data_IF_683154381691
#
_entry.id   IF_683154381691
#
_cell.length_a   1.000
_cell.length_b   1.000
_cell.length_c   1.000
_cell.angle_alpha   90.00
_cell.angle_beta   90.00
_cell.angle_gamma   90.00
#
_symmetry.space_group_name_H-M   'P 1'
#
loop_
_entity.id
_entity.type
_entity.pdbx_description
1 polymer ?
#
# COMPACT_ATOMS: atom_id res chain seq x y z
N UNK A 1 -0.58 -28.67 -1.51
CA UNK A 1 0.39 -28.28 -2.60
C UNK A 1 1.76 -27.30 -1.85
N UNK A 2 2.69 -27.18 -1.86
CA UNK A 2 3.78 -25.64 -2.03
C UNK A 2 2.88 -24.82 -3.01
N UNK A 3 2.50 -24.14 -2.64
CA UNK A 3 1.19 -23.26 -3.27
C UNK A 3 2.68 -21.66 -3.78
N UNK A 4 2.42 -20.82 -4.78
CA UNK A 4 2.98 -19.66 -5.51
C UNK A 4 3.71 -19.28 -4.06
N UNK A 5 5.09 -18.86 -4.35
CA UNK A 5 5.23 -17.98 -2.99
C UNK A 5 5.46 -16.80 -3.18
N UNK A 6 5.42 -15.59 -2.40
CA UNK A 6 5.33 -14.21 -2.67
C UNK A 6 6.78 -14.19 -2.61
N UNK A 7 6.90 -13.11 -3.34
CA UNK A 7 8.42 -12.33 -4.31
C UNK A 7 9.48 -12.16 -3.07
N UNK A 8 9.12 -12.36 -1.60
CA UNK A 8 9.92 -11.86 -0.88
C UNK A 8 11.09 -13.22 -0.82
N UNK A 9 10.76 -13.80 -0.50
CA UNK A 9 11.74 -15.08 -0.69
C UNK A 9 12.53 -15.30 -2.06
N UNK A 10 11.96 -14.68 -3.34
CA UNK A 10 12.99 -14.74 -4.73
C UNK A 10 13.87 -13.63 -4.38
N UNK A 11 13.63 -12.52 -3.43
CA UNK A 11 14.13 -11.41 -3.47
C UNK A 11 15.83 -12.02 -2.37
N UNK A 12 15.20 -12.66 -1.24
CA UNK A 12 15.93 -12.85 -0.31
C UNK A 12 17.13 -14.00 -1.01
N UNK A 13 16.86 -15.05 -1.90
CA UNK A 13 17.54 -15.54 -3.15
C UNK A 13 18.34 -15.36 -3.93
N UNK A 14 17.99 -14.00 -4.50
CA UNK A 14 19.15 -13.08 -4.87
C UNK A 14 20.34 -12.99 -4.30
N UNK A 15 20.35 -12.64 -2.99
CA UNK A 15 21.25 -12.39 -1.81
C UNK A 15 21.61 -13.64 -0.81
N UNK A 16 21.84 -14.89 -1.47
CA UNK A 16 21.95 -16.04 -0.89
C UNK A 16 21.30 -16.50 0.29
N UNK A 17 19.61 -15.87 -0.08
CA UNK A 17 18.55 -16.32 1.14
C UNK A 17 19.09 -16.09 2.47
N UNK A 18 19.79 -14.99 2.67
CA UNK A 18 19.89 -14.38 3.97
C UNK A 18 18.76 -14.01 4.89
N UNK A 19 18.35 -13.88 5.69
CA UNK A 19 17.55 -13.51 6.29
C UNK A 19 18.27 -12.44 7.44
N UNK A 20 16.76 -11.81 7.69
CA UNK A 20 17.21 -9.99 8.51
C UNK A 20 17.87 -10.26 9.74
N UNK A 21 19.04 -9.46 10.11
CA UNK A 21 19.84 -9.58 10.72
C UNK A 21 21.04 -10.15 10.05
N UNK A 22 21.33 -10.87 8.99
CA UNK A 22 22.26 -11.66 8.14
C UNK A 22 22.97 -11.12 8.09
N UNK A 23 24.34 -10.76 7.27
CA UNK A 23 25.60 -9.85 6.56
C UNK A 23 25.85 -10.48 4.98
N UNK A 24 25.51 -9.66 3.97
CA UNK A 24 25.84 -9.83 2.95
C UNK A 24 27.46 -9.46 2.28
N UNK A 25 27.99 -9.24 3.36
CA UNK A 25 29.38 -8.56 3.09
C UNK A 25 29.74 -7.92 4.57
N UNK A 26 31.30 -8.08 5.23
CA UNK A 26 31.43 -7.03 6.35
C UNK A 26 30.75 -5.99 6.90
N UNK A 27 29.75 -5.49 7.67
CA UNK A 27 29.43 -4.56 8.14
C UNK A 27 28.25 -4.25 7.12
N UNK A 28 27.58 -5.11 6.49
CA UNK A 28 26.57 -4.57 5.07
C UNK A 28 25.49 -6.15 5.77
N UNK A 29 24.59 -5.69 7.06
CA UNK A 29 24.08 -6.11 7.18
C UNK A 29 22.53 -6.07 6.49
N UNK A 30 21.63 -7.29 5.75
CA UNK A 30 20.32 -7.33 5.72
C UNK A 30 19.69 -6.68 6.60
N UNK A 31 18.43 -5.83 7.18
CA UNK A 31 17.87 -5.42 7.71
C UNK A 31 16.55 -5.57 7.57
N UNK A 32 15.80 -5.72 6.20
CA UNK A 32 14.38 -5.85 6.09
C UNK A 32 14.48 -6.14 4.48
N UNK A 33 13.52 -6.96 4.39
CA UNK A 33 12.77 -6.96 2.98
C UNK A 33 11.36 -7.04 2.49
N UNK A 34 10.87 -6.14 1.74
CA UNK A 34 9.61 -5.56 1.89
C UNK A 34 8.97 -6.17 0.22
N UNK A 35 7.95 -6.03 0.09
CA UNK A 35 6.94 -6.01 -1.19
C UNK A 35 6.06 -5.10 -1.59
N UNK A 36 5.81 -4.45 -0.39
CA UNK A 36 4.49 -3.21 -0.33
C UNK A 36 4.84 -2.26 -0.98
N UNK A 37 6.35 -1.93 -0.82
CA UNK A 37 6.61 -0.55 -1.19
C UNK A 37 7.43 -0.47 -2.78
N UNK A 38 7.13 -1.84 -3.47
CA UNK A 38 8.16 -2.65 -4.45
C UNK A 38 8.95 -3.52 -4.22
N UNK A 39 9.56 -4.07 -4.71
CA UNK A 39 10.89 -5.50 -4.77
C UNK A 39 12.01 -4.00 -4.06
N UNK A 40 11.94 -4.39 -2.59
CA UNK A 40 13.11 -3.76 -2.17
C UNK A 40 13.81 -4.45 -1.11
N UNK A 41 15.25 -4.60 -1.28
CA UNK A 41 15.85 -5.09 0.01
C UNK A 41 16.86 -3.78 0.83
N UNK A 42 16.72 -3.54 2.33
CA UNK A 42 17.05 -2.63 3.07
C UNK A 42 18.25 -3.26 3.87
N UNK A 43 19.56 -2.61 3.55
CA UNK A 43 20.60 -2.88 4.01
C UNK A 43 21.22 -2.01 5.30
N UNK A 44 21.68 -2.32 6.38
CA UNK A 44 22.02 -1.45 7.21
C UNK A 44 23.55 -1.45 7.39
N UNK A 45 24.58 -0.45 7.20
CA UNK A 45 25.77 -0.10 6.98
C UNK A 45 26.37 1.13 8.11
N UNK A 46 27.36 1.36 8.80
CA UNK A 46 27.86 1.75 9.38
C UNK A 46 26.78 3.07 9.96
N UNK A 47 25.43 2.40 10.75
CA UNK A 47 24.67 3.33 11.19
C UNK A 47 23.68 3.97 10.24
N UNK A 48 23.75 3.84 8.75
CA UNK A 48 22.89 4.11 8.03
C UNK A 48 22.42 3.16 7.24
N UNK A 49 20.73 3.29 6.64
CA UNK A 49 20.50 2.31 5.89
C UNK A 49 20.04 2.46 4.65
N UNK A 50 19.79 1.42 3.84
CA UNK A 50 20.44 1.83 2.46
C UNK A 50 19.03 0.71 1.79
N UNK A 51 18.41 1.61 1.07
CA UNK A 51 16.96 0.75 0.29
C UNK A 51 17.61 0.09 -1.13
N UNK A 52 17.99 -1.03 -1.06
CA UNK A 52 18.20 -1.26 -2.59
C UNK A 52 16.63 -1.70 -3.44
N UNK A 53 16.31 -1.29 -4.27
CA UNK A 53 14.92 -1.34 -5.21
C UNK A 53 16.19 -2.25 -6.31
N UNK A 54 14.91 -3.61 -6.51
CA UNK A 54 15.36 -4.52 -7.66
C UNK A 54 14.52 -4.23 -8.59
N UNK A 55 14.64 -3.86 -9.77
CA UNK A 55 14.15 -4.17 -10.94
C UNK A 55 14.48 -5.40 -11.94
N UNK A 56 13.40 -5.78 -12.81
CA UNK A 56 13.92 -5.96 -14.11
C UNK A 56 14.71 -5.16 -15.03
N UNK A 57 15.84 -5.79 -15.82
CA UNK A 57 16.14 -4.81 -16.75
C UNK A 57 15.26 -4.35 -17.67
N UNK A 58 14.90 -3.08 -18.21
CA UNK A 58 14.12 -2.99 -19.61
C UNK A 58 15.15 -1.21 -19.94
N UNK A 59 15.12 -1.60 -21.32
CA UNK A 59 15.52 -0.56 -22.13
C UNK A 59 14.91 0.61 -21.73
N UNK A 60 15.98 1.76 -20.90
CA UNK A 60 15.28 3.07 -20.78
C UNK A 60 15.68 3.44 -19.67
N UNK A 61 15.35 2.33 -18.51
CA UNK A 61 15.62 2.49 -17.32
C UNK A 61 16.73 2.87 -16.93
N UNK A 62 17.10 4.01 -15.63
CA UNK A 62 18.09 4.16 -15.25
C UNK A 62 17.82 3.06 -13.98
N UNK A 63 19.30 2.98 -13.86
CA UNK A 63 19.57 2.66 -12.25
C UNK A 63 21.24 2.43 -12.10
N UNK A 64 21.02 2.57 -10.57
CA UNK A 64 22.45 3.21 -10.17
C UNK A 64 24.06 1.45 -10.39
N UNK A 65 23.22 0.38 -10.80
CA UNK A 65 24.02 -0.49 -11.22
C UNK A 65 22.85 -1.74 -12.00
N UNK A 66 23.78 -2.01 -12.79
CA UNK A 66 23.10 -3.20 -13.49
C UNK A 66 23.86 -4.71 -13.35
N UNK A 67 23.16 -5.10 -13.92
CA UNK A 67 23.76 -7.20 -13.72
C UNK A 67 22.79 -7.09 -15.20
N UNK A 68 22.99 -8.73 -15.80
CA UNK A 68 22.60 -9.27 -16.93
C UNK A 68 20.54 -8.46 -17.04
N UNK A 69 20.01 -9.04 -15.99
CA UNK A 69 18.64 -8.99 -15.88
C UNK A 69 17.73 -7.96 -15.15
N UNK A 70 18.70 -7.70 -14.53
CA UNK A 70 18.42 -6.94 -12.73
C UNK A 70 19.13 -5.26 -13.07
N UNK A 71 18.04 -4.76 -12.85
CA UNK A 71 18.50 -2.58 -12.55
C UNK A 71 18.31 -2.71 -11.16
N UNK A 72 19.50 -2.05 -10.30
CA UNK A 72 19.68 -1.55 -9.24
C UNK A 72 19.21 -0.30 -8.42
N UNK A 73 18.75 0.22 -7.82
CA UNK A 73 18.52 1.71 -7.60
C UNK A 73 18.57 1.46 -6.24
N UNK A 74 19.13 2.98 -6.08
CA UNK A 74 18.72 2.86 -3.66
C UNK A 74 18.52 4.28 -3.55
N UNK A 75 17.82 4.42 -2.35
CA UNK A 75 17.35 5.15 -1.39
C UNK A 75 17.91 5.30 -0.24
N UNK A 76 17.86 6.63 0.62
CA UNK A 76 18.10 6.78 1.87
C UNK A 76 16.55 7.14 2.70
N UNK A 77 16.94 6.55 4.04
CA UNK A 77 15.56 7.43 4.96
C UNK A 77 15.34 8.76 5.29
N UNK A 78 16.76 8.95 4.94
CA UNK A 78 16.56 11.17 4.49
C UNK A 78 17.71 11.35 3.79
N UNK A 79 17.44 12.53 3.16
CA UNK A 79 18.58 13.41 2.13
C UNK A 79 19.54 12.74 2.21
N UNK A 80 20.52 12.30 1.11
CA UNK A 80 22.03 11.62 1.78
C UNK A 80 22.74 12.94 1.05
N UNK A 81 23.79 12.92 2.29
CA UNK A 81 25.07 13.84 1.75
C UNK A 81 25.75 13.36 0.92
N UNK A 82 26.51 14.07 -0.02
CA UNK A 82 27.51 13.53 -1.16
C UNK A 82 27.94 12.61 -0.88
N UNK A 83 28.65 11.80 0.30
CA UNK A 83 28.99 10.68 1.09
C UNK A 83 27.97 9.79 0.46
N UNK A 84 26.90 9.61 0.91
CA UNK A 84 25.82 9.19 0.89
C UNK A 84 25.80 8.56 -1.20
N UNK A 85 25.91 9.08 -1.91
CA UNK A 85 25.83 8.30 -3.30
C UNK A 85 26.92 7.27 -2.93
N UNK A 86 28.16 7.58 -2.54
CA UNK A 86 29.07 6.73 -3.02
C UNK A 86 28.74 5.27 -2.51
N UNK A 87 28.03 5.72 -1.07
CA UNK A 87 27.92 4.60 -0.31
C UNK A 87 26.19 3.77 -1.05
N UNK A 88 25.13 4.51 -1.35
CA UNK A 88 23.95 3.94 -2.17
C UNK A 88 24.84 2.57 -3.42
N UNK A 89 25.99 3.55 -3.90
CA UNK A 89 26.14 2.68 -5.36
C UNK A 89 27.10 1.76 -4.77
N UNK A 90 28.22 1.41 -3.66
CA UNK A 90 28.82 0.61 -3.37
C UNK A 90 27.66 -1.16 -2.39
N UNK A 91 26.34 -0.26 -2.16
CA UNK A 91 25.28 -1.44 -1.49
C UNK A 91 24.96 -1.79 -2.77
N UNK A 92 24.41 -1.21 -3.85
CA UNK A 92 24.06 -1.62 -4.88
C UNK A 92 24.98 -2.38 -5.43
N UNK A 93 26.32 -2.24 -5.55
CA UNK A 93 27.31 -3.33 -6.25
C UNK A 93 27.48 -4.42 -5.47
N UNK A 94 27.50 -4.60 -3.79
CA UNK A 94 27.54 -5.73 -3.52
C UNK A 94 26.23 -6.14 -3.66
N UNK A 95 24.81 -5.66 -4.16
CA UNK A 95 24.34 -6.59 -4.07
C UNK A 95 23.76 -7.48 -5.72
N UNK A 96 24.68 -6.47 -7.07
CA UNK A 96 24.70 -7.10 -7.89
C UNK A 96 25.43 -8.31 -7.96
N UNK A 97 26.66 -7.82 -7.30
CA UNK A 97 27.64 -9.10 -7.03
C UNK A 97 26.75 -10.44 -6.41
N UNK A 98 26.28 -10.60 -5.68
CA UNK A 98 25.46 -11.67 -5.12
C UNK A 98 24.71 -11.83 -5.91
N UNK A 99 23.60 -11.34 -6.62
CA UNK A 99 23.14 -11.55 -7.72
C UNK A 99 23.20 -11.56 -9.08
N UNK A 100 24.24 -12.02 -9.70
CA UNK A 100 24.94 -12.24 -10.82
C UNK A 100 24.75 -13.45 -11.10
N UNK A 101 25.31 -14.59 -9.86
CA UNK A 101 25.66 -15.98 -9.58
C UNK A 101 24.00 -16.46 -9.87
N UNK A 102 23.13 -16.05 -9.71
CA UNK A 102 21.88 -16.77 -9.17
C UNK A 102 20.42 -16.15 -10.17
N UNK A 103 20.80 -14.88 -10.70
CA UNK A 103 19.65 -14.08 -10.91
C UNK A 103 18.56 -14.89 -12.21
N UNK A 104 19.10 -15.80 -12.88
CA UNK A 104 18.84 -16.50 -13.80
C UNK A 104 18.05 -17.54 -13.15
N UNK A 105 18.56 -18.24 -12.56
CA UNK A 105 17.92 -19.26 -11.52
C UNK A 105 16.43 -18.58 -10.80
N UNK A 106 16.74 -17.29 -10.09
CA UNK A 106 15.70 -16.80 -9.44
C UNK A 106 14.58 -16.33 -10.36
N UNK A 107 15.04 -15.82 -11.48
CA UNK A 107 13.73 -15.42 -12.56
C UNK A 107 13.21 -16.46 -13.25
N UNK A 108 13.84 -17.26 -13.19
CA UNK A 108 12.88 -18.92 -13.77
C UNK A 108 12.34 -19.46 -13.04
N UNK A 109 12.32 -19.53 -11.62
CA UNK A 109 11.52 -19.13 -10.43
C UNK A 109 10.86 -18.82 -9.81
N UNK A 110 10.69 -17.81 -10.34
CA UNK A 110 9.50 -16.73 -10.08
C UNK A 110 8.16 -16.83 -11.18
N UNK A 111 8.92 -16.65 -12.14
CA UNK A 111 8.33 -17.43 -13.71
C UNK A 111 7.47 -18.58 -13.30
N UNK A 112 8.23 -18.99 -12.95
CA UNK A 112 7.51 -20.95 -12.19
C UNK A 112 6.22 -20.54 -11.77
N UNK A 113 6.21 -19.79 -10.39
CA UNK A 113 5.35 -19.33 -9.23
C UNK A 113 4.25 -18.28 -9.96
N UNK A 114 4.63 -18.04 -10.83
CA UNK A 114 3.74 -16.78 -11.65
C UNK A 114 2.65 -17.49 -12.37
N UNK A 115 2.96 -18.49 -13.10
CA UNK A 115 2.50 -19.72 -13.61
C UNK A 115 1.35 -20.07 -12.93
N UNK A 116 2.26 -20.94 -11.97
CA UNK A 116 1.32 -21.84 -10.93
C UNK A 116 0.25 -21.15 -10.26
N UNK A 117 0.30 -19.66 -10.01
CA UNK A 117 -0.40 -18.91 -9.47
C UNK A 117 -2.27 -18.27 -10.42
N UNK A 118 -2.14 -18.68 -11.68
CA UNK A 118 -2.67 -17.63 -12.25
C UNK A 118 -3.88 -19.00 -12.44
N UNK A 119 -5.05 -18.19 -11.77
CA UNK A 119 -6.43 -18.52 -12.28
C UNK A 119 -7.26 -17.82 -13.27
N UNK A 120 -7.82 -18.22 -14.15
CA UNK A 120 -8.63 -17.88 -15.06
C UNK A 120 -10.10 -18.01 -14.38
N UNK A 121 -10.65 -17.05 -13.81
CA UNK A 121 -12.29 -16.84 -13.89
C UNK A 121 -12.96 -16.57 -12.38
N UNK A 122 -12.50 -15.90 -11.45
CA UNK A 122 -12.78 -15.46 -10.41
C UNK A 122 -13.93 -14.00 -10.73
N UNK A 123 -13.18 -13.12 -11.51
CA UNK A 123 -13.90 -11.75 -11.49
C UNK A 123 -13.73 -11.78 -13.24
N UNK A 124 -15.30 -11.64 -13.73
CA UNK A 124 -14.95 -10.67 -15.37
C UNK A 124 -14.43 -9.95 -15.76
N UNK A 125 -12.94 -10.49 -16.54
CA UNK A 125 -11.90 -9.53 -16.93
C UNK A 125 -10.82 -9.18 -15.99
N UNK A 126 -11.01 -9.89 -14.73
CA UNK A 126 -9.72 -9.42 -13.62
C UNK A 126 -8.83 -10.67 -13.65
N UNK A 127 -7.59 -10.57 -14.05
CA UNK A 127 -6.33 -11.40 -13.52
C UNK A 127 -6.20 -11.68 -12.18
N UNK A 128 -6.53 -12.91 -11.63
CA UNK A 128 -6.26 -13.21 -10.31
C UNK A 128 -5.54 -14.25 -9.97
N UNK A 129 -4.66 -13.80 -8.80
CA UNK A 129 -3.44 -15.02 -8.71
C UNK A 129 -3.75 -15.32 -7.23
N UNK A 130 -3.57 -16.53 -6.93
CA UNK A 130 -3.28 -17.22 -5.42
C UNK A 130 -1.52 -17.09 -4.91
N UNK A 131 -1.26 -16.50 -4.23
CA UNK A 131 0.16 -16.55 -3.21
C UNK A 131 -0.12 -17.14 -2.16
N UNK A 132 1.29 -17.70 -1.56
CA UNK A 132 1.35 -17.90 -0.02
C UNK A 132 2.50 -17.31 0.46
N UNK A 133 2.50 -16.23 1.06
CA UNK A 133 3.50 -15.53 2.52
C UNK A 133 3.94 -16.48 3.26
N UNK A 134 4.87 -15.77 3.97
CA UNK A 134 5.68 -16.24 5.14
C UNK A 134 5.48 -15.14 6.07
N UNK A 135 5.22 -14.17 5.81
CA UNK A 135 5.53 -12.53 6.84
C UNK A 135 4.60 -11.78 5.92
N UNK A 136 3.65 -11.14 7.20
CA UNK A 136 2.16 -10.51 6.31
C UNK A 136 2.46 -8.81 6.75
N UNK A 137 2.98 -8.81 8.35
CA UNK A 137 3.33 -7.24 8.81
C UNK A 137 4.62 -6.93 9.10
N UNK A 138 4.60 -5.51 8.00
CA UNK A 138 5.64 -5.11 7.64
C UNK A 138 5.90 -3.46 8.15
N UNK A 139 7.13 -3.60 9.31
CA UNK A 139 7.09 -2.46 9.94
C UNK A 139 7.45 -1.37 9.09
N UNK A 140 5.78 -0.16 9.55
CA UNK A 140 6.22 1.31 8.86
C UNK A 140 7.37 1.52 8.77
N UNK A 141 8.18 2.40 8.09
CA UNK A 141 8.94 3.36 8.29
C UNK A 141 8.96 4.44 9.10
N UNK A 142 9.84 4.62 10.58
CA UNK A 142 10.10 5.38 11.46
C UNK A 142 9.20 3.96 13.07
N UNK A 143 8.77 3.13 12.61
CA UNK A 143 8.88 1.94 12.92
C UNK A 143 7.65 2.33 14.36
N UNK A 144 6.46 3.03 14.05
CA UNK A 144 5.57 3.19 14.50
C UNK A 144 4.17 2.16 14.83
N UNK A 145 4.18 1.47 13.26
CA UNK A 145 3.44 1.01 13.31
C UNK A 145 3.29 -0.03 12.45
N UNK A 146 2.72 -1.57 12.19
CA UNK A 146 2.67 -2.20 11.48
C UNK A 146 1.59 -1.77 10.05
N UNK A 147 2.08 -2.18 8.77
CA UNK A 147 0.78 -2.29 7.44
C UNK A 147 0.61 -3.32 7.20
N UNK A 148 -0.14 -4.01 6.81
CA UNK A 148 -0.82 -5.18 6.17
C UNK A 148 -1.76 -4.88 4.97
N UNK A 149 -1.12 -6.27 4.49
CA UNK A 149 -2.09 -6.26 3.13
C UNK A 149 -2.36 -7.82 2.91
N UNK A 150 -3.98 -8.00 2.80
CA UNK A 150 -4.25 -8.67 2.13
C UNK A 150 -3.98 -9.37 0.64
N UNK A 151 -4.09 -8.38 -0.35
CA UNK A 151 -3.70 -8.21 -1.51
C UNK A 151 -3.05 -7.41 -2.62
N UNK A 152 -2.66 -7.61 -3.09
CA UNK A 152 -1.40 -7.02 -3.93
C UNK A 152 -2.07 -6.89 -5.48
N UNK A 153 -2.04 -5.48 -5.95
CA UNK A 153 -2.84 -4.83 -6.58
C UNK A 153 -4.53 -4.54 -6.24
N UNK A 154 -4.86 -3.95 -7.35
CA UNK A 154 -6.32 -3.53 -6.53
C UNK A 154 -7.53 -3.24 -7.96
N UNK A 155 -8.42 -3.90 -7.58
CA UNK A 155 -9.73 -4.05 -8.67
C UNK A 155 -10.03 -2.67 -8.56
N UNK A 156 -10.08 -1.62 -7.92
CA UNK A 156 -11.04 -0.52 -7.85
C UNK A 156 -10.43 0.57 -9.21
N UNK A 157 -8.98 0.54 -9.26
CA UNK A 157 -8.26 0.68 -10.17
C UNK A 157 -8.23 2.27 -10.54
N UNK A 158 -8.24 2.95 -9.21
CA UNK A 158 -8.22 4.36 -9.25
C UNK A 158 -6.72 4.83 -10.22
N UNK A 159 -7.14 5.86 -10.76
CA UNK A 159 -6.45 6.47 -12.24
C UNK A 159 -5.46 7.04 -11.53
N UNK A 160 -5.23 7.62 -10.44
CA UNK A 160 -3.74 8.57 -10.21
C UNK A 160 -3.16 7.36 -8.90
N UNK A 161 -3.58 6.18 -8.94
CA UNK A 161 -2.66 5.24 -7.45
C UNK A 161 -1.20 4.98 -7.83
N UNK A 162 -0.33 5.96 -6.92
CA UNK A 162 0.77 5.78 -6.81
C UNK A 162 1.29 3.98 -6.89
N UNK A 163 0.24 3.45 -6.36
CA UNK A 163 0.70 2.27 -6.26
C UNK A 163 0.98 1.32 -7.57
N UNK A 164 0.26 1.91 -8.84
CA UNK A 164 -0.06 1.40 -10.01
C UNK A 164 1.47 1.09 -10.48
N UNK A 165 2.60 1.71 -9.85
CA UNK A 165 4.11 1.93 -10.91
C UNK A 165 4.98 0.90 -9.81
N UNK A 166 4.53 0.92 -8.43
CA UNK A 166 5.11 -0.18 -7.66
C UNK A 166 4.74 -1.81 -8.09
N UNK A 167 3.37 -1.79 -7.74
CA UNK A 167 2.96 -3.46 -8.94
C UNK A 167 3.38 -3.67 -9.91
N UNK A 168 3.15 -2.89 -11.14
CA UNK A 168 3.92 -3.24 -11.95
C UNK A 168 5.18 -3.48 -12.21
N UNK A 169 5.90 -2.84 -11.41
CA UNK A 169 7.43 -3.28 -11.37
C UNK A 169 7.48 -4.70 -10.53
N UNK A 170 7.02 -4.90 -9.65
CA UNK A 170 6.34 -6.19 -8.99
C UNK A 170 6.54 -7.22 -10.33
N UNK A 171 4.82 -6.79 -10.82
CA UNK A 171 4.76 -8.01 -11.88
C UNK A 171 5.75 -8.02 -13.46
N UNK A 172 6.28 -7.07 -13.43
CA UNK A 172 7.30 -7.61 -14.47
C UNK A 172 8.94 -8.24 -14.23
N UNK A 173 8.83 -8.48 -12.87
CA UNK A 173 10.04 -8.97 -12.32
C UNK A 173 9.44 -10.43 -11.87
N UNK A 174 8.04 -10.90 -11.87
CA UNK A 174 7.45 -11.90 -12.11
C UNK A 174 7.36 -12.67 -13.31
N UNK A 175 7.71 -11.76 -14.28
CA UNK A 175 7.58 -12.09 -15.82
C UNK A 175 6.35 -11.85 -16.23
N UNK A 176 5.36 -11.98 -15.45
CA UNK A 176 4.06 -10.97 -15.88
C UNK A 176 3.79 -10.33 -16.83
N UNK A 177 2.55 -10.82 -17.69
CA UNK A 177 2.50 -10.12 -19.10
C UNK A 177 1.46 -8.54 -18.59
N UNK A 178 2.28 -7.58 -19.23
CA UNK A 178 1.90 -6.12 -18.71
C UNK A 178 0.25 -6.45 -18.74
N UNK A 179 -0.30 -5.29 -17.74
CA UNK A 179 -1.64 -5.69 -17.81
C UNK A 179 -2.31 -3.68 -17.34
N UNK A 180 -3.45 -3.43 -17.38
CA UNK A 180 -3.98 -2.42 -17.19
C UNK A 180 -4.09 -2.43 -15.76
N UNK A 181 -4.01 -1.39 -15.24
CA UNK A 181 -4.09 -0.72 -13.90
C UNK A 181 -5.63 -1.12 -13.16
N UNK A 182 -5.66 -2.06 -12.09
CA UNK A 182 -6.73 -2.73 -11.53
C UNK A 182 -7.77 -3.62 -12.56
N UNK A 183 -6.48 -4.28 -13.45
CA UNK A 183 -7.27 -5.65 -14.03
C UNK A 183 -6.56 -7.06 -13.69
N UNK A 184 -6.20 -6.64 -12.52
CA UNK A 184 -5.38 -7.88 -11.90
C UNK A 184 -4.95 -7.47 -10.39
N UNK A 185 -5.30 -8.83 -9.34
CA UNK A 185 -4.80 -9.06 -8.24
C UNK A 185 -4.29 -10.15 -7.61
N UNK A 186 -3.44 -10.15 -6.68
CA UNK A 186 -2.46 -11.43 -6.43
C UNK A 186 -3.45 -11.17 -4.84
N UNK A 187 -3.68 -12.54 -4.44
CA UNK A 187 -4.36 -13.18 -3.34
C UNK A 187 -3.19 -13.88 -2.11
N UNK A 188 -2.71 -13.35 -0.70
CA UNK A 188 -2.02 -13.85 -0.01
C UNK A 188 -3.28 -14.89 0.81
N UNK A 189 -3.58 -15.89 0.03
CA UNK A 189 -5.11 -17.08 0.92
C UNK A 189 -4.26 -17.38 2.03
N UNK A 190 -3.02 -17.54 2.80
CA UNK A 190 -3.01 -17.84 4.37
C UNK A 190 -2.35 -16.92 5.06
N UNK A 191 -2.92 -15.15 4.46
CA UNK A 191 -2.56 -14.56 5.21
C UNK A 191 -3.09 -14.80 6.95
N UNK A 192 -4.23 -14.63 7.15
CA UNK A 192 -4.99 -15.36 8.45
C UNK A 192 -4.40 -15.65 9.31
N UNK A 193 -3.48 -17.21 9.05
CA UNK A 193 -2.85 -17.96 9.19
C UNK A 193 -0.93 -17.03 9.92
N UNK A 194 -0.89 -17.02 8.78
CA UNK A 194 0.48 -16.24 8.94
C UNK A 194 0.23 -14.83 9.80
N UNK A 195 -0.79 -13.82 9.77
CA UNK A 195 -1.34 -13.06 10.74
C UNK A 195 -0.94 -13.55 12.00
N UNK A 196 -1.70 -14.67 12.55
CA UNK A 196 -1.88 -15.42 13.63
C UNK A 196 -0.74 -15.56 14.67
N UNK A 197 0.04 -16.14 13.60
CA UNK A 197 1.62 -16.58 14.21
C UNK A 197 2.88 -15.39 14.61
N UNK A 198 2.33 -13.88 13.62
CA UNK A 198 3.43 -12.85 13.86
C UNK A 198 2.23 -11.81 15.16
N UNK A 199 1.50 -12.30 15.19
CA UNK A 199 1.33 -11.08 16.32
C UNK A 199 1.38 -11.92 17.86
N UNK A 200 2.22 -12.79 17.92
CA UNK A 200 2.74 -14.03 18.81
C UNK A 200 3.91 -13.27 19.26
N UNK A 201 5.08 -12.91 17.97
CA UNK A 201 5.71 -12.52 18.06
C UNK A 201 6.51 -11.37 18.39
N UNK A 202 6.01 -10.40 17.34
CA UNK A 202 6.04 -9.29 17.35
C UNK A 202 5.87 -8.22 18.32
N UNK A 203 6.61 -7.41 18.95
CA UNK A 203 6.15 -6.04 19.66
C UNK A 203 4.78 -5.71 19.42
N UNK A 204 3.87 -5.36 20.02
CA UNK A 204 2.97 -4.38 20.16
C UNK A 204 3.21 -3.19 19.78
N UNK A 205 1.74 -2.88 18.46
CA UNK A 205 1.89 -1.61 17.89
C UNK A 205 0.34 -1.78 16.78
N UNK A 206 -0.18 -0.16 16.04
CA UNK A 206 -1.00 -0.28 15.69
C UNK A 206 -0.64 -0.89 14.53
N UNK A 207 -1.90 -1.78 13.86
CA UNK A 207 -1.97 -1.66 12.37
C UNK A 207 -2.40 -1.39 11.55
N UNK A 208 -2.12 -1.25 10.47
CA UNK A 208 -2.92 -0.23 9.05
C UNK A 208 -3.32 -1.22 7.92
N UNK A 209 -4.67 -1.60 7.90
CA UNK A 209 -4.80 -2.16 6.76
C UNK A 209 -5.07 -0.64 5.82
N UNK A 210 -4.60 -1.14 4.26
CA UNK A 210 -4.80 -0.37 2.94
C UNK A 210 -3.23 0.31 2.93
N UNK A 211 -1.81 -0.63 3.01
CA UNK A 211 -0.75 -0.33 2.52
C UNK A 211 -0.98 0.37 1.22
N UNK A 212 0.61 0.48 0.73
CA UNK A 212 0.30 1.31 -0.56
C UNK A 212 -0.08 0.93 -1.85
N UNK A 213 -0.15 -0.97 -1.87
CA UNK A 213 -0.32 -1.82 -2.80
C UNK A 213 -1.93 -1.88 -3.07
N UNK A 214 -2.91 -2.19 -1.96
CA UNK A 214 -4.04 -2.41 -2.12
C UNK A 214 -5.14 -1.53 -1.09
N UNK A 215 -6.09 -1.97 -1.98
CA UNK A 215 -7.49 -1.66 -1.04
C UNK A 215 -8.11 -3.21 -0.05
N UNK A 216 -7.92 -3.06 1.26
CA UNK A 216 -8.45 -4.26 1.74
C UNK A 216 -10.06 -4.73 1.46
N UNK A 217 -11.09 -3.66 0.80
CA UNK A 217 -12.08 -3.96 1.00
C UNK A 217 -12.76 -3.87 -1.00
N UNK A 218 -12.10 -3.77 -1.73
CA UNK A 218 -12.15 -3.80 -3.33
C UNK A 218 -12.49 -5.55 -3.47
N UNK A 219 -13.60 -5.78 -4.64
CA UNK A 219 -14.17 -6.54 -5.34
C UNK A 219 -14.29 -8.02 -4.67
N UNK A 220 -13.05 -8.38 -4.98
CA UNK A 220 -12.40 -9.58 -4.34
C UNK A 220 -12.81 -10.18 -2.82
N UNK A 221 -12.62 -9.14 -2.17
CA UNK A 221 -12.99 -9.47 -1.00
C UNK A 221 -14.36 -10.08 -0.40
N UNK A 222 -15.33 -9.93 -1.02
CA UNK A 222 -16.94 -10.23 -1.22
C UNK A 222 -16.60 -12.12 -1.12
N UNK A 223 -15.50 -12.82 -2.17
CA UNK A 223 -15.20 -14.17 -2.25
C UNK A 223 -14.24 -14.14 -1.13
N UNK A 224 -13.39 -13.65 -0.95
CA UNK A 224 -12.19 -14.46 -0.08
C UNK A 224 -12.36 -14.12 1.17
N UNK A 225 -13.01 -12.80 1.75
CA UNK A 225 -13.02 -12.52 3.04
C UNK A 225 -11.27 -12.35 3.73
N UNK A 226 -11.04 -12.13 3.32
CA UNK A 226 -9.34 -12.48 3.91
C UNK A 226 -9.28 -11.25 5.29
N UNK A 227 -9.24 -10.08 4.63
CA UNK A 227 -10.02 -8.45 5.70
C UNK A 227 -10.82 -9.31 6.79
N UNK A 228 -11.74 -9.90 6.53
CA UNK A 228 -12.39 -9.99 7.48
C UNK A 228 -11.97 -11.47 8.33
N UNK A 229 -11.57 -12.04 7.76
CA UNK A 229 -10.55 -13.47 8.50
C UNK A 229 -9.47 -12.83 9.06
N UNK A 230 -8.58 -11.93 8.85
CA UNK A 230 -7.33 -11.20 9.48
C UNK A 230 -8.08 -10.46 11.19
N UNK A 231 -9.36 -9.92 10.64
CA UNK A 231 -9.85 -8.87 11.87
C UNK A 231 -10.59 -10.06 12.83
N UNK A 232 -10.96 -11.22 12.24
CA UNK A 232 -11.53 -12.14 13.44
C UNK A 232 -10.33 -12.55 14.07
N UNK A 233 -9.08 -12.34 13.31
CA UNK A 233 -7.81 -13.62 13.99
C UNK A 233 -7.39 -12.11 15.20
N UNK A 234 -7.37 -10.56 14.89
CA UNK A 234 -6.91 -9.85 15.45
C UNK A 234 -7.99 -9.65 17.16
N UNK A 235 -9.70 -10.12 16.80
CA UNK A 235 -10.03 -9.82 17.76
C UNK A 235 -9.78 -11.46 18.59
N UNK A 236 -9.54 -12.45 18.16
CA UNK A 236 -9.49 -13.77 19.14
C UNK A 236 -8.13 -13.34 19.75
N UNK A 237 -6.58 -13.04 18.82
CA UNK A 237 -5.46 -12.83 19.39
C UNK A 237 -5.72 -11.45 20.43
N UNK A 238 -6.90 -10.78 20.45
CA UNK A 238 -7.11 -9.71 21.78
C UNK A 238 -6.01 -8.67 21.57
N UNK A 239 -5.66 -8.02 20.30
CA UNK A 239 -4.81 -7.29 19.57
C UNK A 239 -5.41 -5.68 20.67
N UNK A 240 -4.06 -5.30 21.64
CA UNK A 240 -5.02 -4.36 22.45
C UNK A 240 -4.26 -2.89 21.16
N UNK A 241 -2.99 -2.87 20.49
CA UNK A 241 -2.29 -1.83 20.40
C UNK A 241 -3.30 -0.95 18.88
N UNK A 242 -4.27 -1.47 18.52
CA UNK A 242 -5.26 -0.77 17.64
C UNK A 242 -5.50 -1.46 16.05
N UNK A 243 -5.93 -1.38 15.43
CA UNK A 243 -6.13 -1.47 14.12
C UNK A 243 -6.67 -0.15 13.14
N UNK A 244 -6.18 0.30 12.11
CA UNK A 244 -6.50 1.29 10.90
C UNK A 244 -7.18 0.80 9.53
N UNK A 245 -8.15 0.87 9.72
CA UNK A 245 -8.32 0.78 8.61
C UNK A 245 -9.00 1.94 7.35
N UNK A 246 -8.45 2.03 6.29
CA UNK A 246 -8.70 2.82 5.04
C UNK A 246 -9.02 2.02 4.03
N UNK A 247 -10.31 2.75 3.39
CA UNK A 247 -10.62 1.82 2.33
C UNK A 247 -11.75 2.87 1.22
N UNK A 248 -12.02 2.54 0.26
CA UNK A 248 -13.06 3.44 -0.83
C UNK A 248 -14.24 2.49 -1.55
N UNK A 249 -14.49 1.92 -0.58
CA UNK A 249 -15.79 0.60 -0.96
C UNK A 249 -16.40 0.48 0.32
N UNK A 250 -17.67 0.68 0.31
CA UNK A 250 -18.89 0.64 1.10
C UNK A 250 -18.88 -0.83 1.99
N UNK A 251 -18.06 -2.10 1.17
CA UNK A 251 -17.87 -3.65 1.75
C UNK A 251 -17.30 -3.66 3.28
N UNK A 252 -16.75 -2.65 4.12
CA UNK A 252 -16.33 -2.46 5.29
C UNK A 252 -17.88 -2.84 5.98
N UNK A 253 -18.85 -2.16 5.79
CA UNK A 253 -20.32 -2.35 6.44
C UNK A 253 -20.69 -3.60 6.88
N UNK A 254 -19.83 -4.68 6.06
CA UNK A 254 -19.98 -6.12 6.93
C UNK A 254 -19.23 -6.66 7.62
N UNK A 255 -18.22 -6.27 7.81
CA UNK A 255 -17.51 -6.10 9.12
C UNK A 255 -17.91 -5.37 10.62
N UNK A 256 -18.93 -4.52 10.52
CA UNK A 256 -19.16 -3.80 11.44
C UNK A 256 -19.51 -4.76 13.15
N UNK A 257 -20.00 -6.17 12.55
CA UNK A 257 -20.48 -7.30 13.29
C UNK A 257 -18.99 -7.48 14.44
N UNK A 258 -17.83 -7.58 13.61
CA UNK A 258 -16.10 -7.60 14.27
C UNK A 258 -15.52 -6.37 15.07
N UNK A 259 -15.30 -5.61 14.21
CA UNK A 259 -14.68 -4.81 14.00
C UNK A 259 -14.75 -3.64 15.70
N UNK A 260 -16.20 -3.37 16.57
CA UNK A 260 -16.03 -3.04 17.38
C UNK A 260 -15.27 -3.74 18.79
N UNK A 261 -15.38 -5.19 18.43
CA UNK A 261 -14.71 -6.13 19.61
C UNK A 261 -13.39 -5.82 19.20
N UNK A 262 -12.55 -5.18 18.68
CA UNK A 262 -11.20 -5.31 18.49
C UNK A 262 -10.83 -3.90 19.19
N UNK A 263 -10.23 -3.54 19.79
CA UNK A 263 -9.60 -2.46 21.17
C UNK A 263 -8.80 -1.34 19.97
N UNK A 264 -9.18 -0.07 20.22
CA UNK A 264 -8.93 1.30 19.59
C UNK A 264 -9.44 0.42 17.86
N UNK A 265 -10.00 0.26 17.44
CA UNK A 265 -10.36 -0.15 15.81
C UNK A 265 -10.67 0.87 15.28
N UNK A 266 -10.52 1.53 14.26
CA UNK A 266 -10.31 3.11 13.44
C UNK A 266 -10.72 2.92 12.29
N UNK A 267 -11.99 3.18 11.96
CA UNK A 267 -12.52 2.98 10.30
C UNK A 267 -12.53 4.08 9.43
N UNK A 268 -11.52 4.31 8.57
CA UNK A 268 -11.59 5.50 7.48
C UNK A 268 -12.30 5.24 6.28
N UNK A 269 -12.48 5.97 5.48
CA UNK A 269 -13.04 6.30 4.07
C UNK A 269 -12.49 7.36 3.44
N UNK A 270 -11.65 7.13 2.23
CA UNK A 270 -11.37 8.07 1.37
C UNK A 270 -12.32 8.56 0.66
N UNK A 271 -12.36 9.94 0.66
CA UNK A 271 -13.82 10.87 0.07
C UNK A 271 -13.15 11.64 -0.59
N UNK A 272 -12.60 11.49 -1.83
CA UNK A 272 -11.99 12.95 -2.44
C UNK A 272 -12.81 14.28 -2.87
N UNK A 273 -13.94 14.13 -3.32
CA UNK A 273 -14.71 14.98 -3.48
C UNK A 273 -16.06 14.42 -3.41
N UNK A 274 -17.56 15.32 -3.44
CA UNK A 274 -18.75 15.16 -3.56
C UNK A 274 -19.24 15.22 -5.04
N UNK A 275 -18.66 15.38 -5.83
CA UNK A 275 -18.64 15.28 -7.23
C UNK A 275 -18.13 13.71 -7.94
N UNK A 276 -20.06 12.97 -7.49
CA UNK A 276 -19.54 11.57 -8.19
C UNK A 276 -19.11 11.36 -9.43
N UNK A 277 -19.41 12.12 -10.53
CA UNK A 277 -18.71 11.90 -11.68
C UNK A 277 -17.25 12.36 -12.28
N UNK A 278 -16.64 13.10 -11.20
CA UNK A 278 -15.10 13.10 -10.95
C UNK A 278 -14.84 12.14 -10.25
N UNK A 279 -15.55 11.20 -9.32
CA UNK A 279 -15.36 9.64 -8.72
C UNK A 279 -15.28 8.54 -10.00
N UNK A 280 -16.53 8.94 -10.67
CA UNK A 280 -17.00 7.36 -12.13
C UNK A 280 -15.09 7.89 -12.98
N UNK A 281 -15.02 9.18 -13.15
CA UNK A 281 -13.59 9.47 -14.22
C UNK A 281 -12.52 8.97 -13.42
N UNK A 282 -12.14 8.98 -12.49
CA UNK A 282 -10.87 8.83 -11.82
C UNK A 282 -11.00 7.42 -10.41
N UNK A 283 -11.83 7.24 -10.30
CA UNK A 283 -12.40 6.01 -9.35
C UNK A 283 -13.15 5.01 -10.12
N UNK A 284 -13.05 4.24 -11.20
CA UNK A 284 -14.68 3.82 -11.70
C UNK A 284 -14.95 2.94 -11.57
N UNK A 285 -14.53 1.91 -10.56
CA UNK A 285 -14.77 0.86 -9.76
C UNK A 285 -15.13 0.81 -7.81
N UNK A 286 -14.69 1.92 -7.43
CA UNK A 286 -15.33 2.55 -6.21
C UNK A 286 -16.39 2.47 -5.61
N UNK A 287 -16.86 2.74 -4.62
CA UNK A 287 -17.85 2.73 -4.05
C UNK A 287 -18.66 4.42 -4.63
N UNK A 288 -19.45 4.64 -4.87
CA UNK A 288 -20.45 6.02 -5.01
C UNK A 288 -20.11 6.80 -3.93
N UNK A 289 -19.96 8.56 -3.90
CA UNK A 289 -19.83 8.99 -3.08
C UNK A 289 -20.83 8.79 -2.25
N UNK A 290 -22.42 8.94 -2.29
CA UNK A 290 -23.11 8.77 -1.39
C UNK A 290 -23.03 7.41 -0.62
N UNK A 291 -22.39 5.97 -1.36
CA UNK A 291 -22.28 4.90 -0.56
C UNK A 291 -21.07 5.05 0.58
N UNK A 292 -20.07 6.02 -0.03
CA UNK A 292 -18.95 5.85 1.37
C UNK A 292 -19.19 6.77 2.32
N UNK A 293 -20.12 7.83 1.89
CA UNK A 293 -21.10 8.84 3.03
C UNK A 293 -22.15 7.78 3.77
N UNK A 294 -22.75 7.09 4.01
CA UNK A 294 -23.30 6.16 4.30
C UNK A 294 -22.31 5.11 4.96
N UNK A 295 -21.86 4.45 4.35
CA UNK A 295 -20.77 3.24 5.26
C UNK A 295 -19.61 4.43 6.53
N UNK A 296 -19.31 5.36 6.22
CA UNK A 296 -18.54 6.07 7.02
C UNK A 296 -19.65 6.45 8.43
N UNK A 297 -20.56 7.24 8.32
CA UNK A 297 -21.83 6.96 9.28
C UNK A 297 -22.31 5.43 9.57
N UNK A 298 -22.42 4.43 9.41
CA UNK A 298 -22.63 3.15 9.79
C UNK A 298 -21.07 2.69 10.58
N UNK A 299 -20.21 3.23 10.28
CA UNK A 299 -19.10 2.59 11.55
C UNK A 299 -19.12 3.53 12.38
N UNK A 300 -19.21 5.14 12.01
CA UNK A 300 -19.34 6.10 13.11
C UNK A 300 -20.91 5.82 14.31
N UNK A 301 -22.22 5.27 13.48
CA UNK A 301 -23.20 4.75 14.52
C UNK A 301 -22.59 3.68 15.22
N UNK A 302 -22.20 2.78 15.04
CA UNK A 302 -21.37 1.71 15.44
C UNK A 302 -20.47 1.68 16.51
N UNK A 303 -20.37 2.85 16.51
CA UNK A 303 -18.95 3.40 17.79
C UNK A 303 -17.46 3.30 17.55
N UNK A 304 -17.38 3.16 16.24
CA UNK A 304 -15.71 2.61 15.69
C UNK A 304 -15.81 4.23 15.75
N UNK A 305 -14.45 4.87 15.84
CA UNK A 305 -13.18 5.57 15.69
C UNK A 305 -13.36 5.52 14.18
N UNK A 306 -13.76 7.08 13.59
CA UNK A 306 -14.06 7.24 12.31
C UNK A 306 -13.11 8.14 12.04
N UNK A 307 -12.58 7.99 10.75
CA UNK A 307 -11.56 9.27 10.02
C UNK A 307 -12.45 9.04 8.63
N UNK A 308 -11.67 10.56 7.52
CA UNK A 308 -11.80 10.17 6.31
C UNK A 308 -10.58 10.95 5.76
N UNK A 309 -10.08 10.86 4.59
CA UNK A 309 -9.10 10.98 3.86
C UNK A 309 -9.15 11.79 2.77
N UNK A 310 -8.61 12.89 2.18
CA UNK A 310 -9.36 13.64 1.06
C UNK A 310 -7.77 13.67 0.30
N UNK A 311 -7.78 12.72 -0.58
CA UNK A 311 -5.93 12.72 -1.01
C UNK A 311 -6.66 11.79 -1.94
N UNK A 312 -6.44 12.33 -3.32
CA UNK A 312 -5.95 13.46 -3.68
C UNK A 312 -7.20 14.66 -4.21
N UNK A 313 -6.86 15.95 -3.59
CA UNK A 313 -8.50 16.72 -3.91
C UNK A 313 -9.17 16.22 -5.70
N UNK A 314 -10.30 16.55 -5.50
CA UNK A 314 -10.97 16.07 -7.22
C UNK A 314 -12.42 17.35 -6.80
N UNK A 315 -11.97 17.69 -8.00
CA UNK A 315 -13.39 19.06 -8.71
C UNK A 315 -14.73 18.64 -7.84
N UNK A 316 -15.15 19.46 -6.75
CA UNK A 316 -16.45 19.46 -6.19
C UNK A 316 -16.43 20.96 -5.40
N UNK A 317 -17.50 20.58 -4.51
CA UNK A 317 -17.76 21.90 -3.62
C UNK A 317 -17.43 21.54 -2.23
N UNK A 318 -16.15 22.54 -2.16
CA UNK A 318 -15.62 22.34 -0.59
C UNK A 318 -15.93 22.57 0.41
N UNK A 319 -17.18 23.60 0.36
CA UNK A 319 -17.76 23.57 2.05
C UNK A 319 -19.07 22.71 2.24
N UNK A 320 -19.80 22.05 1.17
CA UNK A 320 -20.80 20.77 1.34
C UNK A 320 -19.81 19.58 1.63
N UNK A 321 -18.68 19.63 1.19
CA UNK A 321 -17.51 18.36 1.65
C UNK A 321 -17.26 18.72 3.34
N UNK A 322 -16.76 19.91 3.28
CA UNK A 322 -16.63 20.28 4.97
C UNK A 322 -17.46 19.65 5.80
N UNK A 323 -18.44 19.91 5.34
CA UNK A 323 -20.32 19.75 6.29
C UNK A 323 -20.09 18.09 6.13
N UNK A 324 -20.31 17.51 5.22
CA UNK A 324 -20.52 16.36 5.18
C UNK A 324 -19.65 15.39 6.20
N UNK A 325 -18.58 15.84 6.10
CA UNK A 325 -17.30 15.19 6.15
C UNK A 325 -17.24 15.32 8.13
N UNK A 326 -17.81 16.70 8.68
CA UNK A 326 -17.66 17.26 10.17
C UNK A 326 -18.65 16.35 10.46
N UNK A 327 -19.91 15.89 9.90
CA UNK A 327 -21.52 14.92 10.23
C UNK A 327 -20.46 14.02 10.43
N UNK A 328 -19.82 13.39 9.96
CA UNK A 328 -19.43 11.87 10.25
C UNK A 328 -18.16 11.40 9.97
N UNK A 329 -17.09 11.97 10.17
CA UNK A 329 -15.99 11.44 10.76
C UNK A 329 -15.32 12.13 12.32
N UNK A 330 -14.48 11.39 12.77
CA UNK A 330 -13.92 11.97 13.93
C UNK A 330 -12.88 12.78 13.96
N UNK A 331 -12.18 13.06 12.81
CA UNK A 331 -10.87 13.43 12.02
C UNK A 331 -10.80 13.42 11.12
N UNK A 332 -10.01 14.74 9.93
CA UNK A 332 -10.08 14.16 8.92
C UNK A 332 -8.44 14.19 8.51
N UNK A 333 -7.83 13.70 7.40
CA UNK A 333 -6.48 14.09 6.80
C UNK A 333 -6.83 14.31 5.43
N UNK A 334 -6.24 15.78 5.17
CA UNK A 334 -6.41 16.85 3.78
C UNK A 334 -4.48 16.35 3.18
N UNK A 335 -5.04 15.75 2.15
CA UNK A 335 -3.38 15.94 1.47
C UNK A 335 -3.42 16.21 -0.15
N UNK A 336 -2.18 16.35 -0.63
CA UNK A 336 -2.32 16.47 -2.16
C UNK A 336 -2.02 15.58 -3.18
N UNK A 337 -2.26 15.43 -4.55
CA UNK A 337 -1.76 14.73 -5.29
C UNK A 337 0.13 15.72 -5.79
N UNK A 338 1.14 14.86 -5.66
CA UNK A 338 2.28 15.20 -6.57
C UNK A 338 2.46 15.10 -7.57
N UNK A 339 2.22 15.72 -8.68
CA UNK A 339 2.03 15.05 -10.63
C UNK A 339 0.61 14.57 -10.74
N UNK A 340 1.15 13.31 -11.45
CA UNK A 340 -0.34 12.71 -12.20
C UNK A 340 -0.26 11.49 -11.86
N UNK A 341 0.84 10.81 -11.49
CA UNK A 341 0.55 9.20 -10.86
C UNK A 341 0.37 8.27 -11.71
N UNK A 342 -0.03 8.84 -13.13
CA UNK A 342 -0.38 7.94 -14.34
C UNK A 342 -1.70 8.60 -14.80
N UNK A 343 -2.55 8.96 -14.22
CA UNK A 343 -3.67 10.01 -14.34
C UNK A 343 -3.33 10.87 -16.00
N UNK A 344 -2.46 10.52 -16.57
CA UNK A 344 -2.07 11.98 -17.46
C UNK A 344 -3.47 12.28 -18.40
N UNK A 345 -4.35 11.08 -18.92
CA UNK A 345 -5.40 11.18 -19.56
C UNK A 345 -6.22 11.58 -19.35
N UNK A 346 -6.92 11.20 -17.78
CA UNK A 346 -7.74 11.65 -17.34
C UNK A 346 -7.66 13.17 -16.91
N UNK A 347 -6.78 13.52 -16.42
CA UNK A 347 -6.09 15.25 -16.10
C UNK A 347 -6.20 15.92 -17.24
N UNK A 348 -6.03 15.31 -19.07
CA UNK A 348 -6.69 15.96 -20.19
C UNK A 348 -7.84 16.38 -20.30
N UNK A 349 -8.95 15.68 -19.83
CA UNK A 349 -10.19 16.51 -19.92
C UNK A 349 -10.32 17.57 -19.46
N UNK A 350 -10.72 18.60 -20.11
CA UNK A 350 -10.87 19.92 -19.48
C UNK A 350 -11.75 20.13 -18.44
N UNK A 351 -12.73 19.35 -18.13
CA UNK A 351 -13.58 19.48 -16.79
C UNK A 351 -12.47 19.02 -15.59
N UNK A 352 -11.57 18.43 -15.78
CA UNK A 352 -10.67 17.65 -14.59
C UNK A 352 -9.36 18.60 -14.41
N UNK A 353 -8.87 19.18 -15.58
CA UNK A 353 -7.44 19.28 -15.94
C UNK A 353 -6.81 20.15 -14.94
N UNK A 354 -7.36 20.92 -14.51
CA UNK A 354 -7.20 21.64 -12.84
C UNK A 354 -6.86 21.06 -11.84
N UNK A 355 -7.04 19.97 -11.60
CA UNK A 355 -6.86 18.69 -10.79
C UNK A 355 -5.77 18.76 -10.57
N UNK A 356 -5.01 18.62 -11.72
CA UNK A 356 -3.67 17.72 -12.17
C UNK A 356 -2.83 19.06 -11.59
N UNK A 357 -3.07 20.09 -11.37
CA UNK A 357 -1.83 21.31 -10.66
C UNK A 357 -1.81 21.11 -9.55
N UNK A 358 -0.49 21.38 -9.19
CA UNK A 358 0.20 20.87 -7.54
C UNK A 358 -0.67 22.89 -7.04
N UNK A 359 -0.36 23.68 -7.94
CA UNK A 359 -1.20 24.96 -7.50
C UNK A 359 -2.38 24.68 -6.64
N UNK A 360 -3.51 24.13 -7.83
CA UNK A 360 -4.93 24.27 -7.60
C UNK A 360 -5.01 23.01 -6.12
N UNK A 361 -4.32 21.84 -6.36
CA UNK A 361 -4.45 21.15 -5.51
C UNK A 361 -3.86 21.60 -4.01
N UNK A 362 -3.29 22.43 -4.11
CA UNK A 362 -2.62 23.03 -2.22
C UNK A 362 -3.71 24.13 -2.35
N UNK A 363 -4.54 25.04 -3.49
CA UNK A 363 -5.72 26.08 -3.06
C UNK A 363 -6.81 25.15 -2.50
N UNK A 364 -7.26 24.00 -3.01
CA UNK A 364 -8.39 23.12 -2.50
C UNK A 364 -8.20 22.51 -1.18
N UNK A 365 -6.86 22.09 -1.08
CA UNK A 365 -6.31 21.96 0.26
C UNK A 365 -6.54 23.08 1.00
N UNK A 366 -6.08 24.04 1.30
CA UNK A 366 -6.05 25.23 2.06
C UNK A 366 -7.36 25.75 2.27
N UNK A 367 -8.23 25.61 1.26
CA UNK A 367 -9.98 26.03 1.71
C UNK A 367 -10.74 24.83 2.48
N UNK A 368 -10.29 23.51 2.20
CA UNK A 368 -11.29 22.69 3.04
C UNK A 368 -10.61 22.42 4.11
N UNK A 369 -9.17 22.85 4.31
CA UNK A 369 -8.91 23.07 5.98
C UNK A 369 -9.30 24.20 6.73
N UNK A 370 -9.46 25.24 5.78
CA UNK A 370 -10.05 26.16 6.63
C UNK A 370 -12.04 25.89 7.10
N UNK A 371 -12.49 25.29 6.36
CA UNK A 371 -13.77 25.02 6.08
C UNK A 371 -13.72 23.82 7.62
N UNK A 372 -13.25 23.04 7.58
CA UNK A 372 -13.17 22.33 8.57
C UNK A 372 -12.73 22.74 9.61
N UNK A 373 -11.94 23.20 9.82
CA UNK A 373 -11.71 24.22 11.15
C UNK A 373 -12.98 24.83 11.77
N UNK A 374 -13.11 25.75 10.77
CA UNK A 374 -14.51 26.24 10.99
C UNK A 374 -15.72 25.58 11.94
N UNK A 375 -15.47 24.44 11.37
CA UNK A 375 -16.89 23.42 11.54
C UNK A 375 -15.95 22.63 12.89
N UNK A 376 -15.45 22.74 13.37
CA UNK A 376 -14.61 21.85 14.98
C UNK A 376 -13.64 20.76 14.30
N UNK A 377 -13.49 20.24 13.48
CA UNK A 377 -13.31 19.29 13.09
C UNK A 377 -11.55 19.20 13.39
N UNK A 378 -11.27 17.71 14.03
CA UNK A 378 -9.85 17.94 13.95
C UNK A 378 -9.08 17.07 12.78
N UNK A 379 -8.10 17.97 12.72
CA UNK A 379 -6.87 17.38 11.86
C UNK A 379 -5.67 16.86 11.81
N UNK A 380 -5.15 16.06 11.14
CA UNK A 380 -3.43 15.57 11.41
C UNK A 380 -3.01 15.59 9.78
N UNK A 381 -1.74 15.31 10.41
CA UNK A 381 -0.88 15.00 8.85
C UNK A 381 0.06 14.07 9.47
N UNK A 382 0.49 13.18 8.54
CA UNK A 382 1.17 11.92 8.56
C UNK A 382 0.01 10.31 8.50
N UNK A 383 0.90 9.70 8.60
CA UNK A 383 -0.23 7.78 8.40
C UNK A 383 -1.05 7.85 9.39
N UNK A 384 -0.93 7.84 10.81
CA UNK A 384 -2.23 7.46 12.09
C UNK A 384 -2.89 8.92 12.24
N UNK A 385 -4.04 8.75 12.85
CA UNK A 385 -4.84 9.57 12.95
C UNK A 385 -3.97 10.05 14.66
N UNK A 386 -4.04 11.24 15.39
CA UNK A 386 -3.59 11.60 16.33
C UNK A 386 -3.75 10.62 17.98
N UNK A 387 -5.18 10.08 17.80
CA UNK A 387 -5.96 9.28 19.21
C UNK A 387 -5.21 7.55 18.82
N UNK A 388 -4.17 7.65 17.76
CA UNK A 388 -3.78 5.95 17.53
C UNK A 388 -2.24 5.95 17.22
N UNK A 389 -1.74 7.52 16.48
CA UNK A 389 -0.18 7.59 16.75
C UNK A 389 0.56 7.66 18.40
N UNK A 390 -0.24 8.31 19.48
CA UNK A 390 -0.20 7.99 21.01
C UNK A 390 -0.12 7.08 21.50
N UNK A 391 -0.32 5.73 21.01
CA UNK A 391 -1.06 4.61 22.04
C UNK A 391 -0.36 3.71 22.03
#
# INVERSE_FOLDING_TARGET
MPGARDLEVHLRALVGGLAPGEELAPGLRLAEVTTECGPRLTFETGGTRVHVEVARLTPGRRSAVQTRRLGLSYRFDAAASADGRALGVAVCRAVATAAAGREEAVLAALARDAEMAEETGDEPGARVRQVTVERLLERAEGGRYYTVTPYVGCLIGCKFCYAQSHVAETRALLGLAPAPWGSYVDVRVNAPEVLAAELKAVPPAPIKFCAVVSDPYHAIERRHELTRRMLLTLRDARWAAGVLILTRAALIERDLDVLPAIANAWAGISIPTLDDAARRHFEPRAASIPARLAALAACKAAGLRTFAVVQPLLPGPVAPLADALAERAGSVRVDVLHGVEGATQEFADPRWAAAGSLAWQQEQAAALTAALRERGVPLWSGELPPGLADS
#
